data_IF_636737021046
#
_entry.id   IF_636737021046
#
_cell.length_a   1.000
_cell.length_b   1.000
_cell.length_c   1.000
_cell.angle_alpha   90.00
_cell.angle_beta   90.00
_cell.angle_gamma   90.00
#
_symmetry.space_group_name_H-M   'P 1'
#
loop_
_entity.id
_entity.type
_entity.pdbx_description
1 polymer ?
#
# COMPACT_ATOMS: atom_id res chain seq x y z
N UNK A 1 1.21 4.95 5.89
CA UNK A 1 -0.20 4.39 5.18
C UNK A 1 -1.36 5.08 5.54
N UNK A 2 -1.96 5.46 5.22
CA UNK A 2 -3.13 6.13 5.48
C UNK A 2 -4.14 5.03 5.25
N UNK A 3 -4.77 4.11 6.37
CA UNK A 3 -5.45 3.20 5.93
C UNK A 3 -7.39 3.87 5.87
N UNK A 4 -7.54 4.02 4.85
CA UNK A 4 -8.86 4.96 4.62
C UNK A 4 -10.04 3.77 5.22
N UNK A 5 -10.93 4.64 6.62
CA UNK A 5 -11.36 3.71 7.38
C UNK A 5 -12.94 3.33 6.50
N UNK A 6 -13.41 3.72 5.06
CA UNK A 6 -14.33 3.25 4.15
C UNK A 6 -14.84 2.22 3.99
N UNK A 7 -13.17 1.58 3.85
CA UNK A 7 -12.76 0.05 3.26
C UNK A 7 -12.85 -0.80 4.34
N UNK A 8 -13.10 -0.58 5.30
CA UNK A 8 -12.98 -1.71 6.66
C UNK A 8 -14.56 -2.03 6.23
N UNK A 9 -14.15 -3.80 6.58
CA UNK A 9 -15.34 -4.23 6.38
C UNK A 9 -15.29 -5.54 7.60
N UNK A 10 -16.74 -5.89 8.42
CA UNK A 10 -16.08 -7.07 9.37
C UNK A 10 -16.11 -8.24 8.49
N UNK A 11 -15.45 -9.04 9.05
CA UNK A 11 -15.59 -10.70 8.51
C UNK A 11 -17.20 -11.41 8.01
N UNK A 12 -18.26 -11.23 8.92
CA UNK A 12 -19.47 -11.50 9.02
C UNK A 12 -20.13 -10.69 7.73
N UNK A 13 -19.87 -9.40 7.34
CA UNK A 13 -20.07 -8.88 6.28
C UNK A 13 -19.76 -9.33 4.96
N UNK A 14 -18.27 -9.51 5.13
CA UNK A 14 -17.69 -10.30 3.83
C UNK A 14 -18.17 -11.11 3.41
N UNK A 15 -18.35 -12.24 4.45
CA UNK A 15 -18.78 -13.81 4.33
C UNK A 15 -20.53 -14.14 3.53
N UNK A 16 -21.23 -13.10 4.19
CA UNK A 16 -22.64 -12.58 4.23
C UNK A 16 -22.95 -11.67 2.49
N UNK A 17 -22.05 -11.27 2.20
CA UNK A 17 -21.92 -10.50 0.96
C UNK A 17 -20.73 -10.28 0.48
N UNK A 18 -20.00 -10.96 -0.22
CA UNK A 18 -18.68 -10.73 -0.94
C UNK A 18 -18.71 -9.45 -1.99
N UNK A 19 -20.24 -9.87 -2.62
CA UNK A 19 -20.25 -9.05 -4.18
C UNK A 19 -20.37 -7.61 -3.56
N UNK A 20 -20.70 -7.05 -2.30
CA UNK A 20 -20.55 -5.78 -1.91
C UNK A 20 -18.93 -5.70 -1.24
N UNK A 21 -17.62 -6.31 -0.97
CA UNK A 21 -16.50 -6.27 -0.59
C UNK A 21 -15.98 -6.30 -2.05
N UNK A 22 -16.13 -6.76 -3.26
CA UNK A 22 -15.76 -6.98 -4.64
C UNK A 22 -16.16 -5.13 -4.95
N UNK A 23 -16.92 -5.17 -4.67
CA UNK A 23 -17.59 -3.50 -5.56
C UNK A 23 -16.55 -1.82 -4.52
N UNK A 24 -16.67 -2.53 -3.07
CA UNK A 24 -15.38 -1.47 -2.62
C UNK A 24 -14.10 -1.60 -2.94
N UNK A 25 -13.69 -2.75 -3.36
CA UNK A 25 -12.06 -3.11 -4.10
C UNK A 25 -12.08 -2.50 -5.43
N UNK A 26 -13.44 -2.19 -6.13
CA UNK A 26 -13.28 -1.66 -7.54
C UNK A 26 -13.35 -0.22 -7.64
N UNK A 27 -13.69 0.16 -6.54
CA UNK A 27 -14.31 2.25 -6.33
C UNK A 27 -12.98 2.64 -5.33
N UNK A 28 -12.06 1.64 -4.70
CA UNK A 28 -11.02 2.25 -3.71
C UNK A 28 -10.07 1.13 -3.71
N UNK A 29 -9.49 0.38 -4.57
CA UNK A 29 -8.78 -0.18 -4.70
C UNK A 29 -8.51 -1.24 -4.23
N UNK A 30 -8.92 -1.29 -2.95
CA UNK A 30 -8.58 -2.24 -1.62
C UNK A 30 -9.90 -2.14 -0.66
N UNK A 31 -9.97 -3.15 0.09
CA UNK A 31 -11.08 -3.45 1.22
C UNK A 31 -9.91 -3.99 2.26
N UNK A 32 -9.95 -3.89 3.36
CA UNK A 32 -9.80 -4.41 5.35
C UNK A 32 -10.67 -5.16 5.35
N UNK A 33 -10.63 -6.13 5.98
CA UNK A 33 -11.47 -7.36 6.30
C UNK A 33 -11.13 -7.22 7.62
N UNK A 34 -11.86 -7.21 8.55
CA UNK A 34 -11.82 -7.12 10.13
C UNK A 34 -12.23 -8.21 10.82
N UNK A 35 -11.58 -8.95 11.90
CA UNK A 35 -12.04 -10.38 12.93
C UNK A 35 -12.06 -9.99 13.98
N UNK A 36 -13.09 -9.83 14.87
CA UNK A 36 -13.09 -9.05 16.42
C UNK A 36 -12.63 -7.59 16.13
N UNK A 37 -13.48 -6.69 15.54
CA UNK A 37 -12.56 -5.49 14.77
C UNK A 37 -10.79 -5.16 14.88
N UNK A 38 -10.36 -6.40 14.77
CA UNK A 38 -9.24 -6.17 14.45
C UNK A 38 -8.60 -6.27 12.51
N UNK A 39 -8.18 -5.80 12.23
CA UNK A 39 -7.77 -5.82 10.92
C UNK A 39 -7.24 -7.18 10.69
N UNK A 40 -7.52 -8.04 9.78
CA UNK A 40 -6.86 -9.75 9.67
C UNK A 40 -6.51 -9.99 8.20
N UNK A 41 -7.41 -9.46 7.05
CA UNK A 41 -7.09 -9.88 5.22
C UNK A 41 -7.54 -8.66 4.88
N UNK A 42 -6.60 -8.34 3.97
CA UNK A 42 -6.59 -7.20 2.83
C UNK A 42 -7.09 -8.27 1.68
N UNK A 43 -7.84 -7.20 0.66
CA UNK A 43 -8.44 -7.64 -0.77
C UNK A 43 -8.41 -6.71 -1.24
N UNK A 44 -7.77 -6.48 -2.77
CA UNK A 44 -6.64 -5.95 -3.28
C UNK A 44 -7.35 -6.31 -5.20
N UNK A 45 -7.50 -5.55 -5.74
CA UNK A 45 -7.63 -5.48 -7.39
C UNK A 45 -6.30 -5.90 -7.86
N UNK A 46 -6.49 -7.34 -8.32
CA UNK A 46 -5.38 -8.14 -8.97
C UNK A 46 -3.97 -7.08 -10.04
N UNK A 47 -4.32 -6.26 -10.90
CA UNK A 47 -3.81 -5.04 -11.64
C UNK A 47 -3.20 -3.68 -10.72
N UNK A 48 -3.85 -3.60 -9.83
CA UNK A 48 -3.43 -2.21 -8.63
C UNK A 48 -2.09 -3.28 -8.08
N UNK A 49 -2.34 -4.24 -7.28
CA UNK A 49 -1.32 -5.54 -6.84
C UNK A 49 -0.22 -5.49 -7.33
N UNK A 50 -0.24 -5.50 -8.44
CA UNK A 50 1.25 -5.98 -9.76
C UNK A 50 1.79 -4.47 -9.56
N UNK A 51 1.07 -3.35 -9.68
CA UNK A 51 2.03 -2.26 -10.18
C UNK A 51 2.57 -2.08 -8.69
N UNK A 52 1.55 -1.82 -7.17
CA UNK A 52 2.64 -2.25 -5.99
C UNK A 52 3.55 -3.10 -5.79
N UNK A 53 3.81 -4.25 -6.03
CA UNK A 53 4.43 -4.71 -6.26
C UNK A 53 6.02 -4.73 -7.04
N UNK A 54 5.77 -4.10 -8.32
CA UNK A 54 6.56 -3.58 -9.22
C UNK A 54 7.54 -2.43 -8.45
N UNK A 55 6.73 -1.32 -8.06
CA UNK A 55 7.02 -0.02 -7.50
C UNK A 55 7.98 -0.18 -6.48
N UNK A 56 7.88 -1.04 -5.93
CA UNK A 56 9.00 -1.75 -4.69
C UNK A 56 9.93 -2.10 -4.83
N UNK A 57 10.81 -2.09 -6.49
CA UNK A 57 11.87 -2.02 -6.64
C UNK A 57 12.35 -1.16 -7.46
N UNK A 58 11.69 -0.26 -8.21
CA UNK A 58 12.52 0.79 -8.62
C UNK A 58 12.64 2.62 -8.05
N UNK A 59 11.72 2.73 -6.81
CA UNK A 59 12.27 3.69 -6.30
C UNK A 59 13.27 3.66 -4.88
N UNK A 60 14.03 2.43 -4.65
CA UNK A 60 15.49 2.66 -3.76
C UNK A 60 16.53 3.26 -4.99
N UNK A 61 16.46 2.70 -6.04
CA UNK A 61 17.88 3.04 -6.62
C UNK A 61 17.60 4.53 -7.05
N UNK A 62 16.17 5.17 -7.39
CA UNK A 62 16.00 6.92 -7.90
C UNK A 62 16.12 7.66 -6.87
N UNK A 63 15.83 7.16 -5.27
CA UNK A 63 15.66 7.54 -4.49
C UNK A 63 17.29 8.00 -3.93
N UNK A 64 18.27 7.08 -3.69
CA UNK A 64 19.80 6.76 -3.62
C UNK A 64 20.09 7.70 -4.19
N UNK A 65 20.08 8.23 -5.50
CA UNK A 65 20.85 8.94 -6.78
C UNK A 65 20.17 10.43 -6.49
N UNK A 66 18.83 10.45 -6.03
CA UNK A 66 18.43 11.93 -5.64
C UNK A 66 19.14 12.27 -4.33
N UNK A 67 19.17 11.56 -3.56
CA UNK A 67 19.95 12.22 -2.09
C UNK A 67 21.12 12.16 -1.88
N UNK A 68 21.84 11.66 -2.77
CA UNK A 68 23.66 11.51 -3.26
C UNK A 68 23.60 13.24 -4.02
N UNK A 69 23.02 13.40 -5.08
CA UNK A 69 23.33 14.37 -5.54
C UNK A 69 22.84 15.86 -4.75
N UNK A 70 21.63 15.57 -3.93
CA UNK A 70 20.99 17.28 -2.99
C UNK A 70 22.16 16.92 -1.89
N UNK A 71 23.08 15.61 -0.98
CA UNK A 71 23.71 16.33 -0.24
C UNK A 71 25.55 16.02 -0.31
N UNK A 72 25.39 15.88 -1.98
CA UNK A 72 27.04 15.43 -2.49
C UNK A 72 27.67 16.38 -1.92
N UNK A 73 28.17 17.50 -1.61
CA UNK A 73 28.82 18.78 -0.39
C UNK A 73 29.09 18.04 0.56
N UNK A 74 28.12 17.63 1.35
CA UNK A 74 28.03 17.00 3.00
C UNK A 74 28.98 15.56 2.79
N UNK A 75 28.43 14.60 1.99
CA UNK A 75 29.15 13.05 1.40
C UNK A 75 30.59 13.77 1.49
N UNK A 76 31.17 14.64 0.36
CA UNK A 76 32.88 15.31 0.28
C UNK A 76 33.40 15.97 1.88
N UNK A 77 32.99 16.26 2.29
CA UNK A 77 33.25 17.06 3.53
C UNK A 77 32.93 15.95 4.61
N UNK A 78 32.40 14.87 4.88
CA UNK A 78 32.43 13.77 5.34
C UNK A 78 33.65 12.65 4.83
N UNK A 79 33.94 12.34 3.82
CA UNK A 79 34.99 11.93 3.12
C UNK A 79 36.43 12.06 3.44
N UNK A 80 36.53 13.82 4.28
CA UNK A 80 37.62 13.85 4.49
C UNK A 80 38.11 13.80 6.04
#
# INVERSE_FOLDING_TARGET
MTVDTNTMISITEANQNFSKVARVVDEHGTAVILKNNVPKYLVIDFGKAEQEKIASTEDVFAISERLIKQNMEAYEVLAK
#
